data_IF_208818691920
#
_entry.id   IF_208818691920
#
_cell.length_a   1.000
_cell.length_b   1.000
_cell.length_c   1.000
_cell.angle_alpha   90.00
_cell.angle_beta   90.00
_cell.angle_gamma   90.00
#
_symmetry.space_group_name_H-M   'P 1'
#
loop_
_entity.id
_entity.type
_entity.pdbx_description
1 polymer ?
#
# COMPACT_ATOMS: atom_id res chain seq x y z
N UNK A 1 51.10 -35.90 -46.29
CA UNK A 1 51.93 -35.43 -45.25
C UNK A 1 51.59 -34.18 -44.63
N UNK A 2 50.88 -33.72 -43.92
CA UNK A 2 52.05 -33.10 -42.79
C UNK A 2 52.82 -32.08 -42.99
N UNK A 3 52.48 -30.91 -42.83
CA UNK A 3 52.12 -30.79 -40.95
C UNK A 3 52.42 -29.12 -40.95
N UNK A 4 51.46 -28.25 -39.66
CA UNK A 4 51.56 -27.52 -39.15
C UNK A 4 52.20 -25.97 -39.61
N UNK A 5 52.49 -24.93 -39.45
CA UNK A 5 51.47 -23.62 -38.40
C UNK A 5 51.22 -22.63 -38.24
N UNK A 6 50.23 -21.94 -38.08
CA UNK A 6 50.10 -20.52 -37.81
C UNK A 6 50.60 -19.47 -36.62
N UNK A 7 51.76 -19.16 -37.42
CA UNK A 7 52.33 -18.11 -36.34
C UNK A 7 51.59 -16.79 -36.43
N UNK A 8 50.94 -16.51 -35.54
CA UNK A 8 50.14 -14.80 -35.94
C UNK A 8 50.56 -14.32 -35.18
N UNK A 9 51.77 -13.02 -35.77
CA UNK A 9 52.28 -11.90 -35.58
C UNK A 9 50.98 -11.23 -34.61
N UNK A 10 51.59 -10.76 -33.72
CA UNK A 10 50.62 -9.52 -32.80
C UNK A 10 50.54 -7.85 -33.66
N UNK A 11 49.17 -8.31 -33.95
CA UNK A 11 48.29 -6.24 -33.92
C UNK A 11 48.05 -5.98 -33.03
N UNK A 12 48.74 -4.94 -32.34
CA UNK A 12 48.32 -4.09 -31.38
C UNK A 12 47.25 -2.78 -32.07
N UNK A 13 46.27 -3.27 -31.71
CA UNK A 13 44.88 -2.44 -31.59
C UNK A 13 44.74 -1.82 -30.72
N UNK A 14 44.50 0.07 -31.00
CA UNK A 14 44.97 0.83 -29.93
C UNK A 14 42.95 0.77 -29.31
N UNK A 15 43.32 0.93 -27.84
CA UNK A 15 41.78 0.86 -27.48
C UNK A 15 42.09 2.28 -27.01
N UNK A 16 40.55 2.95 -27.43
CA UNK A 16 39.75 4.23 -26.65
C UNK A 16 40.19 4.33 -25.34
N UNK A 17 40.35 5.47 -25.45
CA UNK A 17 40.27 5.97 -23.41
C UNK A 17 38.86 5.59 -23.03
N UNK A 18 38.75 4.69 -22.30
CA UNK A 18 37.66 4.80 -21.49
C UNK A 18 37.26 6.06 -20.71
N UNK A 19 36.05 6.48 -21.46
CA UNK A 19 35.23 7.84 -20.76
C UNK A 19 34.29 7.21 -19.56
N UNK A 20 35.21 7.70 -18.28
CA UNK A 20 34.43 8.14 -17.28
C UNK A 20 33.42 8.04 -17.59
N UNK A 21 32.58 7.67 -15.87
CA UNK A 21 31.38 7.16 -16.19
C UNK A 21 30.00 8.43 -16.46
N UNK A 22 29.14 8.30 -17.52
CA UNK A 22 28.09 9.00 -17.28
C UNK A 22 27.63 8.30 -15.75
N UNK A 23 26.75 9.66 -15.11
CA UNK A 23 25.67 9.02 -14.09
C UNK A 23 25.01 7.94 -14.33
N UNK A 24 25.22 7.23 -13.54
CA UNK A 24 24.24 5.91 -13.34
C UNK A 24 22.63 6.52 -13.73
N UNK A 25 21.91 6.51 -14.91
CA UNK A 25 20.74 7.20 -14.95
C UNK A 25 20.18 6.18 -13.57
N UNK A 26 19.30 7.08 -12.79
CA UNK A 26 18.58 6.87 -11.41
C UNK A 26 17.69 6.26 -12.54
N UNK A 27 17.39 4.98 -12.22
CA UNK A 27 15.89 4.48 -12.77
C UNK A 27 14.65 5.36 -12.51
N UNK A 28 13.58 5.62 -13.18
CA UNK A 28 12.86 6.66 -12.95
C UNK A 28 11.99 5.95 -11.61
N UNK A 29 12.04 6.86 -10.78
CA UNK A 29 11.44 6.18 -9.45
C UNK A 29 9.98 6.07 -9.98
N UNK A 30 9.63 4.49 -9.93
CA UNK A 30 8.47 4.32 -10.33
C UNK A 30 6.84 4.86 -9.59
N UNK A 31 6.68 6.11 -10.08
CA UNK A 31 5.61 6.80 -9.17
C UNK A 31 4.94 5.62 -9.09
N UNK A 32 4.34 5.08 -7.51
CA UNK A 32 3.12 4.48 -7.54
C UNK A 32 2.02 4.76 -7.97
N UNK A 33 0.98 4.13 -9.08
CA UNK A 33 0.12 4.67 -9.38
C UNK A 33 -0.96 5.19 -8.12
N UNK A 34 -0.78 7.08 -8.69
CA UNK A 34 -1.74 7.34 -7.88
C UNK A 34 -3.00 7.09 -7.65
N UNK A 35 -3.52 6.83 -6.23
CA UNK A 35 -4.87 6.33 -6.23
C UNK A 35 -5.86 7.10 -6.71
N UNK A 36 -6.27 6.38 -7.71
CA UNK A 36 -7.73 6.51 -8.11
C UNK A 36 -8.87 7.05 -7.28
N UNK A 37 -9.06 8.19 -6.97
CA UNK A 37 -10.77 9.26 -5.91
C UNK A 37 -11.94 8.93 -6.47
N UNK A 38 -12.88 8.31 -5.89
CA UNK A 38 -13.81 8.07 -6.61
C UNK A 38 -15.08 8.68 -5.93
N UNK A 39 -16.61 9.15 -6.11
CA UNK A 39 -17.20 9.34 -5.00
C UNK A 39 -18.17 7.50 -4.50
N UNK A 40 -18.10 7.80 -3.44
CA UNK A 40 -18.55 6.24 -2.96
C UNK A 40 -20.37 6.43 -2.94
N UNK A 41 -20.93 4.85 -2.90
CA UNK A 41 -22.37 5.54 -2.59
C UNK A 41 -22.69 4.34 -1.61
N UNK A 42 -23.38 4.58 -0.76
CA UNK A 42 -23.71 3.58 0.81
C UNK A 42 -23.60 2.10 0.11
N UNK A 43 -24.40 1.43 -1.05
CA UNK A 43 -24.11 0.09 -1.42
C UNK A 43 -22.59 -0.03 -2.02
N UNK A 44 -22.02 0.79 -2.12
CA UNK A 44 -20.37 0.39 -2.43
C UNK A 44 -19.44 -0.10 -1.13
N UNK A 45 -19.85 0.34 -0.07
CA UNK A 45 -19.54 0.36 1.21
C UNK A 45 -20.17 -0.80 1.95
N UNK A 46 -21.59 -1.09 1.83
CA UNK A 46 -22.18 -2.25 2.23
C UNK A 46 -21.57 -3.74 1.47
N UNK A 47 -21.13 -3.43 0.47
CA UNK A 47 -21.10 -4.25 -0.62
C UNK A 47 -19.69 -4.80 -0.40
N UNK A 48 -18.72 -3.84 0.16
CA UNK A 48 -16.83 -3.89 0.57
C UNK A 48 -17.11 -4.43 1.69
N UNK A 49 -17.86 -4.07 2.54
CA UNK A 49 -17.81 -4.43 4.01
C UNK A 49 -17.90 -6.56 3.61
N UNK A 50 -19.36 -6.77 3.12
CA UNK A 50 -20.05 -8.28 3.09
C UNK A 50 -18.50 -8.96 2.05
N UNK A 51 -18.02 -8.10 0.92
CA UNK A 51 -16.94 -9.17 0.21
C UNK A 51 -15.68 -9.28 0.85
N UNK A 52 -15.07 -8.72 1.71
CA UNK A 52 -14.00 -8.37 2.49
C UNK A 52 -13.66 -9.36 3.53
N UNK A 53 -15.35 -9.50 4.26
CA UNK A 53 -15.23 -10.87 5.03
C UNK A 53 -15.19 -12.50 4.73
N UNK A 54 -16.20 -12.08 3.64
CA UNK A 54 -15.85 -13.48 2.49
C UNK A 54 -14.62 -13.56 2.02
N UNK A 55 -13.55 -12.81 1.92
CA UNK A 55 -12.21 -12.78 1.06
C UNK A 55 -11.21 -13.19 2.39
N UNK A 56 -11.26 -12.61 3.85
CA UNK A 56 -10.71 -12.99 4.76
C UNK A 56 -10.15 -14.50 4.96
N UNK A 57 -10.46 -15.25 5.04
CA UNK A 57 -10.52 -16.67 5.34
C UNK A 57 -9.52 -17.40 3.93
N UNK A 58 -9.41 -16.39 2.93
CA UNK A 58 -8.87 -16.56 1.69
C UNK A 58 -7.50 -16.22 1.62
N UNK A 59 -7.06 -14.77 2.50
CA UNK A 59 -6.37 -13.82 2.32
C UNK A 59 -5.50 -14.29 3.84
N UNK A 60 -6.30 -14.77 4.70
CA UNK A 60 -5.47 -15.06 5.79
C UNK A 60 -5.02 -16.42 6.12
N UNK A 61 -4.88 -16.60 5.16
CA UNK A 61 -4.52 -18.05 5.05
C UNK A 61 -2.68 -18.03 3.85
N UNK A 62 -2.54 -17.09 3.32
CA UNK A 62 -1.62 -16.57 2.48
C UNK A 62 -0.04 -16.44 3.59
N UNK A 63 1.14 -16.81 2.94
CA UNK A 63 2.08 -16.40 3.50
C UNK A 63 2.13 -14.53 3.07
N UNK A 64 2.89 -13.55 4.33
CA UNK A 64 2.88 -12.36 3.75
C UNK A 64 3.84 -12.03 2.41
N UNK A 65 4.56 -12.74 1.99
CA UNK A 65 5.21 -13.07 0.98
C UNK A 65 4.74 -13.96 -0.32
N UNK A 66 3.41 -14.12 -0.15
CA UNK A 66 2.89 -14.67 -1.30
C UNK A 66 2.83 -14.37 -2.51
N UNK A 67 3.55 -15.14 -3.90
CA UNK A 67 3.69 -14.56 -5.05
C UNK A 67 2.21 -14.22 -5.17
N UNK A 68 1.92 -13.57 -6.18
CA UNK A 68 0.75 -13.90 -6.87
C UNK A 68 0.24 -15.13 -7.98
N UNK A 69 -1.31 -15.45 -7.06
CA UNK A 69 -1.36 -16.89 -7.54
C UNK A 69 -2.96 -16.62 -8.18
N UNK A 70 -2.57 -16.93 -10.00
CA UNK A 70 -4.19 -17.11 -10.72
C UNK A 70 -5.06 -17.03 -9.90
N UNK A 71 -4.98 -18.79 -8.95
CA UNK A 71 -6.43 -19.09 -8.84
C UNK A 71 -6.95 -18.07 -7.43
N UNK A 72 -6.02 -17.35 -6.73
CA UNK A 72 -6.27 -17.03 -5.28
C UNK A 72 -7.45 -15.81 -5.85
N UNK A 73 -6.48 -15.04 -6.88
CA UNK A 73 -7.24 -14.09 -8.01
C UNK A 73 -8.53 -14.15 -8.50
N UNK A 74 -8.39 -15.16 -9.19
CA UNK A 74 -9.79 -15.64 -9.34
C UNK A 74 -10.54 -15.74 -8.36
N UNK A 75 -10.63 -16.72 -7.28
CA UNK A 75 -11.60 -16.49 -6.29
C UNK A 75 -11.92 -15.10 -5.62
N UNK A 76 -10.85 -14.24 -5.43
CA UNK A 76 -11.10 -12.81 -4.79
C UNK A 76 -11.94 -12.42 -6.23
N UNK A 77 -11.87 -12.37 -7.29
CA UNK A 77 -12.82 -12.03 -8.39
C UNK A 77 -14.37 -12.12 -8.44
N UNK A 78 -14.36 -14.06 -7.72
CA UNK A 78 -15.60 -14.43 -7.76
C UNK A 78 -16.18 -13.44 -6.55
N UNK A 79 -15.49 -13.41 -5.47
CA UNK A 79 -16.17 -12.97 -4.56
C UNK A 79 -16.77 -11.79 -4.74
N UNK A 80 -15.83 -10.61 -5.43
CA UNK A 80 -15.76 -9.30 -5.97
C UNK A 80 -17.23 -9.50 -6.21
N UNK A 81 -17.36 -10.28 -7.51
CA UNK A 81 -18.58 -10.45 -8.24
C UNK A 81 -20.05 -10.77 -7.50
N UNK A 82 -20.14 -11.72 -6.76
CA UNK A 82 -21.06 -12.44 -5.83
C UNK A 82 -21.53 -10.86 -5.06
N UNK A 83 -20.84 -10.28 -4.64
CA UNK A 83 -21.06 -9.00 -4.21
C UNK A 83 -21.13 -7.45 -4.69
N UNK A 84 -21.75 -7.59 -6.12
CA UNK A 84 -22.29 -6.80 -6.83
C UNK A 84 -20.71 -5.79 -7.47
N UNK A 85 -19.49 -6.00 -6.89
CA UNK A 85 -18.88 -5.27 -8.42
C UNK A 85 -18.53 -5.99 -9.56
N UNK A 86 -17.91 -5.65 -10.35
CA UNK A 86 -17.78 -5.92 -11.79
C UNK A 86 -16.31 -6.20 -11.94
N UNK A 87 -15.67 -6.80 -10.80
CA UNK A 87 -14.18 -7.13 -11.04
C UNK A 87 -13.64 -7.24 -9.68
N UNK A 88 -12.82 -7.77 -8.73
CA UNK A 88 -11.83 -7.41 -7.98
C UNK A 88 -11.38 -6.22 -8.09
N UNK A 89 -10.49 -5.85 -9.45
CA UNK A 89 -9.78 -4.59 -9.57
C UNK A 89 -11.62 -2.93 -9.35
N UNK A 90 -12.83 -3.40 -9.26
CA UNK A 90 -13.76 -2.58 -8.65
C UNK A 90 -13.17 -2.53 -7.34
N UNK A 91 -13.58 -3.39 -6.47
CA UNK A 91 -13.41 -3.88 -5.24
C UNK A 91 -12.47 -2.96 -4.95
N UNK A 92 -10.91 -3.60 -4.89
CA UNK A 92 -9.70 -2.55 -4.59
C UNK A 92 -10.08 -1.07 -5.18
N UNK A 93 -10.17 -0.54 -5.85
CA UNK A 93 -10.79 0.96 -6.65
C UNK A 93 -11.56 1.56 -5.14
N UNK A 94 -12.58 0.75 -5.05
CA UNK A 94 -13.75 0.96 -3.97
C UNK A 94 -13.07 0.81 -2.57
N UNK A 95 -12.17 -0.10 -2.01
CA UNK A 95 -11.55 -0.13 -0.28
C UNK A 95 -10.46 0.77 -0.59
N UNK A 96 -9.48 1.24 -1.36
CA UNK A 96 -8.91 2.27 -1.45
C UNK A 96 -9.19 3.92 -0.95
N UNK A 97 -10.48 3.77 -1.68
CA UNK A 97 -11.06 5.28 -1.38
C UNK A 97 -11.79 4.86 -0.20
N UNK A 98 -11.90 3.98 0.46
CA UNK A 98 -12.64 4.08 2.19
C UNK A 98 -11.23 3.66 2.77
N UNK A 99 -10.54 3.49 2.71
CA UNK A 99 -9.00 3.60 3.36
C UNK A 99 -8.44 5.07 3.57
N UNK A 100 -8.26 5.31 2.12
CA UNK A 100 -7.68 6.69 2.30
C UNK A 100 -8.72 7.66 3.47
N UNK A 101 -9.84 7.48 3.38
CA UNK A 101 -10.87 8.40 3.74
C UNK A 101 -10.81 7.78 5.34
N UNK A 102 -11.21 6.86 5.79
CA UNK A 102 -10.90 6.16 7.03
C UNK A 102 -9.65 6.09 7.63
N UNK A 103 -8.82 6.01 7.08
CA UNK A 103 -6.74 6.50 7.66
C UNK A 103 -6.98 7.90 7.93
N UNK A 104 -8.00 9.03 8.05
CA UNK A 104 -8.36 10.47 8.62
C UNK A 104 -8.95 10.47 9.72
N UNK A 105 -9.29 9.57 10.37
CA UNK A 105 -10.68 9.18 11.25
C UNK A 105 -9.35 9.25 12.67
N UNK A 106 -9.71 10.23 13.24
CA UNK A 106 -9.32 9.70 15.06
C UNK A 106 -9.86 8.65 15.83
N UNK A 107 -9.80 7.72 15.59
CA UNK A 107 -10.30 6.22 16.21
C UNK A 107 -11.16 6.56 17.86
N UNK A 108 -9.95 7.71 18.71
CA UNK A 108 -11.20 7.30 19.84
C UNK A 108 -12.30 8.23 19.73
N UNK A 109 -12.39 9.56 19.18
CA UNK A 109 -13.34 10.35 19.03
C UNK A 109 -13.98 10.20 17.62
N UNK A 110 -13.77 9.58 16.77
CA UNK A 110 -14.27 8.86 15.82
C UNK A 110 -14.81 10.10 15.00
N UNK A 111 -13.70 10.88 14.58
CA UNK A 111 -14.14 11.99 13.74
C UNK A 111 -12.85 11.99 12.82
N UNK A 112 -13.61 12.37 11.93
CA UNK A 112 -12.55 12.91 10.49
C UNK A 112 -11.60 13.95 10.93
N UNK A 113 -10.34 14.03 11.28
CA UNK A 113 -9.48 15.17 11.95
C UNK A 113 -8.57 15.28 10.41
N UNK A 114 -8.06 14.35 9.30
CA UNK A 114 -7.24 14.17 8.28
C UNK A 114 -6.27 13.45 9.06
N UNK A 115 -5.34 12.99 7.67
CA UNK A 115 -4.02 11.86 8.30
C UNK A 115 -3.06 12.43 9.01
N UNK A 116 -2.89 13.59 8.30
CA UNK A 116 -1.96 14.22 9.55
C UNK A 116 -1.80 14.25 10.71
N UNK A 117 -3.61 14.70 11.17
CA UNK A 117 -3.66 14.76 12.36
C UNK A 117 -3.71 13.82 12.94
N UNK A 118 -4.08 12.61 12.63
CA UNK A 118 -4.25 11.27 13.09
C UNK A 118 -2.49 10.68 13.19
N UNK A 119 -1.73 10.69 12.93
CA UNK A 119 -0.30 10.76 13.09
C UNK A 119 0.53 11.49 13.59
N UNK A 120 0.22 12.55 13.95
CA UNK A 120 0.42 13.53 15.37
C UNK A 120 0.12 13.06 16.48
N UNK A 121 -0.96 12.66 16.24
CA UNK A 121 -2.01 11.91 17.71
C UNK A 121 -1.70 10.93 17.79
N UNK A 122 -0.88 9.73 16.90
CA UNK A 122 -0.66 8.42 17.75
C UNK A 122 0.70 8.69 18.32
N UNK A 123 1.55 9.79 17.11
CA UNK A 123 3.05 10.47 18.09
C UNK A 123 3.36 10.94 19.18
N UNK A 124 2.08 11.51 19.36
CA UNK A 124 1.98 12.16 21.10
C UNK A 124 1.59 10.88 21.95
N UNK A 125 0.64 9.55 21.58
CA UNK A 125 0.04 8.61 22.04
C UNK A 125 1.63 7.74 22.68
N UNK A 126 2.42 7.51 21.42
CA UNK A 126 3.78 6.51 21.65
C UNK A 126 4.25 7.35 22.78
N UNK A 127 4.80 8.73 22.54
CA UNK A 127 5.59 9.55 23.41
C UNK A 127 5.08 8.83 24.87
N UNK A 128 3.56 9.35 25.16
CA UNK A 128 3.10 9.17 26.51
C UNK A 128 3.06 7.96 27.36
N UNK A 129 2.96 6.93 26.15
CA UNK A 129 3.01 5.22 26.54
C UNK A 129 4.40 4.93 27.52
N UNK A 130 3.42 5.00 28.90
CA UNK A 130 4.69 4.21 29.71
C UNK A 130 5.29 3.01 29.74
N UNK A 131 4.63 1.92 28.89
CA UNK A 131 4.25 0.26 28.90
C UNK A 131 5.09 0.06 27.72
N UNK A 132 5.21 0.74 26.59
CA UNK A 132 6.44 0.72 25.18
C UNK A 132 7.71 0.69 26.27
N UNK A 133 8.83 -0.27 25.34
CA UNK A 133 9.70 -0.39 25.54
C UNK A 133 10.36 0.72 24.85
N UNK A 134 11.83 1.23 25.13
CA UNK A 134 12.45 1.92 24.80
C UNK A 134 12.79 2.23 23.32
N UNK A 135 13.06 1.08 22.84
CA UNK A 135 13.54 -0.01 21.58
C UNK A 135 12.54 0.31 20.70
N UNK A 136 10.83 -0.70 21.50
CA UNK A 136 9.93 -0.03 20.18
C UNK A 136 8.94 1.08 20.32
N UNK A 137 8.89 2.25 21.32
CA UNK A 137 9.21 3.22 20.92
C UNK A 137 9.79 4.35 20.31
N UNK A 138 10.55 4.09 20.01
CA UNK A 138 12.06 4.59 19.10
C UNK A 138 11.77 4.18 17.54
N UNK A 139 11.19 2.64 17.71
CA UNK A 139 10.98 1.96 15.89
C UNK A 139 9.70 3.27 15.77
N UNK A 140 8.59 2.78 16.45
CA UNK A 140 7.30 3.07 16.35
C UNK A 140 6.96 5.27 15.56
N UNK A 141 8.13 5.65 16.72
CA UNK A 141 8.02 7.09 16.14
C UNK A 141 9.07 7.29 15.02
N UNK A 142 10.17 6.48 14.65
CA UNK A 142 10.66 6.32 13.55
C UNK A 142 9.69 6.58 12.02
N UNK A 143 9.02 5.50 12.30
CA UNK A 143 7.70 4.86 11.07
C UNK A 143 6.45 5.59 10.81
N UNK A 144 5.69 6.54 12.14
CA UNK A 144 4.92 7.69 12.18
C UNK A 144 6.20 8.96 11.66
N UNK A 145 6.97 9.56 11.86
CA UNK A 145 7.76 11.06 11.71
C UNK A 145 7.67 10.56 10.13
N UNK A 146 8.56 9.12 9.47
CA UNK A 146 8.89 8.62 8.52
C UNK A 146 7.05 8.82 7.51
N UNK A 147 5.98 8.78 7.85
CA UNK A 147 4.92 8.40 7.51
C UNK A 147 4.23 10.24 7.45
N UNK A 148 4.96 11.13 7.80
CA UNK A 148 4.95 12.66 7.75
C UNK A 148 4.74 13.18 6.57
N UNK A 149 6.59 12.11 6.25
CA UNK A 149 6.77 12.86 4.99
C UNK A 149 6.70 12.58 3.73
N UNK A 150 5.46 11.76 3.94
CA UNK A 150 5.03 11.10 2.93
C UNK A 150 3.68 11.46 2.84
N UNK A 151 2.53 12.67 2.56
CA UNK A 151 1.36 12.91 2.96
C UNK A 151 0.31 12.17 2.48
N UNK A 152 -0.70 11.34 2.68
CA UNK A 152 -1.72 10.60 2.14
C UNK A 152 -2.26 11.75 0.96
N UNK A 153 -2.83 11.68 -0.41
CA UNK A 153 -3.13 12.17 -1.11
C UNK A 153 -4.70 13.12 -0.22
N UNK A 154 -4.86 14.06 -0.51
CA UNK A 154 -6.09 14.85 -0.13
C UNK A 154 -7.48 14.39 -0.58
N UNK A 155 -8.28 14.35 0.29
CA UNK A 155 -9.86 14.10 -0.45
C UNK A 155 -10.38 14.74 -1.00
N UNK A 156 -10.45 14.20 -2.51
CA UNK A 156 -11.37 15.22 -3.29
C UNK A 156 -12.60 15.05 -2.88
N UNK A 157 -13.23 13.64 -2.93
CA UNK A 157 -14.58 13.36 -3.04
C UNK A 157 -14.72 13.49 -1.54
N UNK A 158 -15.39 14.74 -1.35
CA UNK A 158 -15.59 15.12 0.56
C UNK A 158 -16.67 14.30 0.69
N UNK A 159 -18.13 14.40 0.17
CA UNK A 159 -18.80 12.88 0.23
C UNK A 159 -18.63 11.84 1.14
N UNK A 160 -17.31 11.25 0.66
CA UNK A 160 -16.88 10.20 1.04
C UNK A 160 -16.66 10.12 2.18
N UNK A 161 -16.08 11.17 2.84
CA UNK A 161 -16.25 11.49 4.90
C UNK A 161 -17.47 11.34 5.45
N UNK A 162 -18.58 11.92 4.71
CA UNK A 162 -19.88 11.81 5.55
C UNK A 162 -20.53 10.10 5.24
N UNK A 163 -20.28 9.33 4.30
CA UNK A 163 -20.41 8.02 4.25
C UNK A 163 -19.51 7.61 5.42
N UNK A 164 -17.62 7.13 4.99
CA UNK A 164 -17.05 6.73 6.06
C UNK A 164 -17.34 6.80 7.60
N UNK A 165 -18.36 8.02 8.18
CA UNK A 165 -18.42 8.21 9.37
C UNK A 165 -19.67 7.57 9.43
N UNK A 166 -20.83 7.19 9.01
CA UNK A 166 -21.91 6.71 8.50
C UNK A 166 -21.70 5.46 9.15
N UNK A 167 -20.62 4.64 8.09
CA UNK A 167 -20.01 2.84 8.58
C UNK A 167 -18.75 2.76 9.25
N UNK A 168 -18.62 4.31 10.47
CA UNK A 168 -17.23 4.02 10.68
C UNK A 168 -16.92 3.20 11.84
N UNK A 169 -18.02 2.14 12.33
CA UNK A 169 -17.54 1.27 13.39
C UNK A 169 -17.43 -0.05 12.20
N UNK A 170 -17.88 -0.66 11.77
CA UNK A 170 -17.87 -1.93 10.86
C UNK A 170 -17.07 -1.61 9.75
N UNK A 171 -16.32 -0.49 9.63
CA UNK A 171 -15.23 -0.78 8.33
C UNK A 171 -13.61 0.02 9.14
N UNK A 172 -13.78 -0.10 10.42
CA UNK A 172 -12.43 -0.17 11.20
C UNK A 172 -12.81 -1.26 12.13
N UNK A 173 -13.28 -2.07 12.44
CA UNK A 173 -13.56 -3.57 12.36
C UNK A 173 -12.84 -4.18 11.23
N UNK A 174 -13.46 -3.85 10.07
CA UNK A 174 -12.90 -4.75 8.99
C UNK A 174 -11.90 -4.52 8.02
N UNK A 175 -11.17 -3.25 7.90
CA UNK A 175 -10.43 -2.76 7.32
C UNK A 175 -9.47 -1.57 8.06
N UNK A 176 -9.91 -1.46 9.27
CA UNK A 176 -9.01 -0.42 10.51
C UNK A 176 -7.48 -1.13 10.37
N UNK A 177 -6.45 -0.42 10.02
CA UNK A 177 -5.35 -1.03 10.53
C UNK A 177 -5.17 -1.32 11.77
N UNK A 178 -5.12 -2.83 11.77
CA UNK A 178 -4.88 -3.70 12.99
C UNK A 178 -3.78 -3.63 13.76
N UNK A 179 -3.48 -2.57 14.52
CA UNK A 179 -2.63 -2.36 15.69
C UNK A 179 -3.71 -3.21 17.03
N UNK A 180 -4.34 -4.66 16.70
CA UNK A 180 -4.58 -5.23 17.83
C UNK A 180 -3.64 -6.82 17.68
N UNK A 181 -2.42 -6.95 18.22
CA UNK A 181 -2.23 -8.40 19.11
C UNK A 181 -1.11 -7.36 19.82
#
# INVERSE_FOLDING_TARGET
MATLAADAALAQAKQPPAKQGAPAQAAPAQQEPQLKQIALTDKQIENALAATKEMDPITSKLPDDAKPDPKITAQLDGIAKKNGFSSYDEYNTVVDNISLVLGGFDPQTKKYVGPEAVIKAQIAQVQADKKMSAKDKKEALADLNEALKSPQPAVENKGNIDLVTKYYDKLAEVLGASDQE
#
